data_IF_432043878448
#
_entry.id   IF_432043878448
#
_cell.length_a   1.000
_cell.length_b   1.000
_cell.length_c   1.000
_cell.angle_alpha   90.00
_cell.angle_beta   90.00
_cell.angle_gamma   90.00
#
_symmetry.space_group_name_H-M   'P 1'
#
loop_
_entity.id
_entity.type
_entity.pdbx_description
1 polymer ?
#
# COMPACT_ATOMS: atom_id res chain seq x y z
N UNK A 1 45.15 65.06 -20.89
CA UNK A 1 45.51 64.17 -19.10
C UNK A 1 44.68 64.86 -18.50
N UNK A 2 44.50 63.96 -17.31
CA UNK A 2 42.68 63.69 -17.50
C UNK A 2 41.91 64.46 -16.08
N UNK A 3 40.61 64.40 -16.13
CA UNK A 3 39.75 64.63 -15.27
C UNK A 3 39.72 63.54 -14.11
N UNK A 4 38.78 63.48 -13.06
CA UNK A 4 39.22 62.54 -11.61
C UNK A 4 37.84 61.81 -12.19
N UNK A 5 38.24 60.51 -11.50
CA UNK A 5 37.12 59.29 -11.67
C UNK A 5 36.40 59.68 -10.46
N UNK A 6 35.43 59.44 -10.33
CA UNK A 6 33.91 59.56 -9.17
C UNK A 6 34.37 58.23 -9.11
N UNK A 7 34.28 58.47 -7.56
CA UNK A 7 34.05 56.76 -6.94
C UNK A 7 32.76 56.35 -6.92
N UNK A 8 32.06 55.39 -7.43
CA UNK A 8 30.92 54.52 -7.49
C UNK A 8 30.69 53.99 -5.80
N UNK A 9 30.22 55.00 -5.11
CA UNK A 9 29.23 54.50 -4.33
C UNK A 9 28.57 52.78 -4.58
N UNK A 10 29.13 51.84 -3.94
CA UNK A 10 28.54 50.38 -3.87
C UNK A 10 26.71 51.06 -3.31
N UNK A 11 25.35 50.06 -3.71
CA UNK A 11 24.07 50.25 -3.77
C UNK A 11 24.56 48.93 -2.26
N UNK A 12 24.05 48.97 -1.60
CA UNK A 12 23.55 47.95 -0.33
C UNK A 12 22.15 47.41 -1.10
N UNK A 13 21.95 46.37 -1.10
CA UNK A 13 20.99 45.41 -1.28
C UNK A 13 19.64 46.12 -0.04
N UNK A 14 18.35 46.78 -0.75
CA UNK A 14 17.52 46.56 0.26
C UNK A 14 17.01 45.09 0.54
N UNK A 15 16.83 45.24 1.95
CA UNK A 15 15.89 43.81 2.81
C UNK A 15 14.87 44.25 2.17
N UNK A 16 14.21 43.20 0.96
CA UNK A 16 12.86 43.31 1.08
C UNK A 16 11.81 42.31 2.27
N UNK A 17 11.24 43.19 2.75
CA UNK A 17 10.58 42.74 4.06
C UNK A 17 9.68 41.30 3.36
N UNK A 18 9.64 40.14 3.82
CA UNK A 18 9.22 39.02 3.49
C UNK A 18 7.82 39.18 3.91
N UNK A 19 6.43 39.33 2.72
CA UNK A 19 5.16 39.10 3.09
C UNK A 19 4.89 37.67 3.52
N UNK A 20 4.52 37.65 4.67
CA UNK A 20 3.83 36.37 5.14
C UNK A 20 2.87 35.94 3.84
N UNK A 21 2.70 34.38 2.98
CA UNK A 21 2.56 33.89 2.38
C UNK A 21 0.94 33.52 2.54
N UNK A 22 -0.32 34.04 2.83
CA UNK A 22 -1.49 33.85 2.86
C UNK A 22 -1.95 32.04 2.72
N UNK A 23 -1.84 31.25 3.70
CA UNK A 23 -2.67 30.01 2.94
C UNK A 23 -3.66 30.23 2.53
N UNK A 24 -3.96 29.89 1.67
CA UNK A 24 -5.37 29.85 0.84
C UNK A 24 -5.79 28.67 1.23
N UNK A 25 -6.62 28.17 1.94
CA UNK A 25 -7.34 27.25 2.32
C UNK A 25 -8.32 27.05 1.18
N UNK A 26 -7.63 26.17 0.39
CA UNK A 26 -8.21 25.70 -1.23
C UNK A 26 -9.60 25.07 -0.64
N UNK A 27 -10.82 25.51 -0.99
CA UNK A 27 -12.15 24.98 -0.49
C UNK A 27 -11.94 23.13 -1.37
N UNK A 28 -12.39 22.31 -0.40
CA UNK A 28 -12.87 21.20 -1.43
C UNK A 28 -13.87 20.78 -2.18
N UNK A 29 -13.37 20.60 -3.00
CA UNK A 29 -14.87 20.82 -4.66
C UNK A 29 -15.97 19.68 -3.64
N UNK A 30 -17.08 19.61 -3.90
CA UNK A 30 -18.27 19.16 -3.30
C UNK A 30 -19.25 18.21 -4.15
N UNK A 31 -19.91 17.18 -3.91
CA UNK A 31 -20.69 16.48 -4.60
C UNK A 31 -21.43 17.30 -5.34
N UNK A 32 -21.90 18.64 -4.82
CA UNK A 32 -23.22 19.57 -5.70
C UNK A 32 -22.64 19.98 -6.44
N UNK A 33 -21.32 20.21 -6.84
CA UNK A 33 -20.70 20.65 -8.38
C UNK A 33 -20.99 19.81 -9.08
N UNK A 34 -21.59 18.68 -9.39
CA UNK A 34 -22.10 17.96 -10.16
C UNK A 34 -23.56 17.75 -10.71
N UNK A 35 -23.86 18.91 -11.70
CA UNK A 35 -26.00 18.65 -11.54
C UNK A 35 -26.03 17.74 -12.57
N UNK A 36 -25.13 17.07 -13.37
CA UNK A 36 -25.51 15.97 -14.25
C UNK A 36 -25.70 14.13 -13.67
N UNK A 37 -25.13 14.28 -12.31
CA UNK A 37 -24.91 13.49 -11.76
C UNK A 37 -27.03 13.04 -11.60
N UNK A 38 -27.38 11.72 -11.60
CA UNK A 38 -28.72 11.22 -11.44
C UNK A 38 -27.98 10.46 -9.72
N UNK A 39 -30.00 10.78 -9.22
CA UNK A 39 -29.65 10.84 -7.47
C UNK A 39 -28.62 9.47 -7.06
N UNK A 40 -28.94 8.16 -7.79
CA UNK A 40 -28.62 7.07 -7.39
C UNK A 40 -26.75 6.77 -7.77
N UNK A 41 -26.35 7.52 -8.63
CA UNK A 41 -24.84 8.08 -8.98
C UNK A 41 -24.49 9.19 -7.74
N UNK A 42 -24.81 9.96 -7.67
CA UNK A 42 -25.06 11.42 -6.66
C UNK A 42 -24.64 10.00 -5.21
N UNK A 43 -25.64 9.13 -4.51
CA UNK A 43 -25.48 8.41 -3.56
C UNK A 43 -23.99 8.00 -3.41
N UNK A 44 -23.90 6.64 -4.66
CA UNK A 44 -22.54 6.16 -4.50
C UNK A 44 -21.02 6.95 -4.52
N UNK A 45 -21.20 8.64 -5.14
CA UNK A 45 -20.05 8.87 -4.97
C UNK A 45 -20.02 9.53 -3.71
N UNK A 46 -20.75 9.91 -2.97
CA UNK A 46 -21.06 10.46 -1.68
C UNK A 46 -20.71 9.27 -0.75
N UNK A 47 -21.06 8.06 -0.76
CA UNK A 47 -20.34 7.00 -0.26
C UNK A 47 -19.16 6.44 -0.29
N UNK A 48 -18.36 6.77 -1.39
CA UNK A 48 -17.41 6.70 -1.55
C UNK A 48 -16.37 8.00 -0.83
N UNK A 49 -16.89 9.20 -1.16
CA UNK A 49 -16.19 10.37 -0.40
C UNK A 49 -16.22 10.05 1.30
N UNK A 50 -17.28 9.77 1.46
CA UNK A 50 -17.86 10.02 3.38
C UNK A 50 -16.82 8.61 3.70
N UNK A 51 -16.94 7.30 3.13
CA UNK A 51 -16.62 5.96 3.94
C UNK A 51 -15.04 5.24 3.25
N UNK A 52 -15.52 5.47 1.76
CA UNK A 52 -14.67 4.39 1.08
C UNK A 52 -13.12 5.43 1.20
N UNK A 53 -13.14 6.75 0.68
CA UNK A 53 -11.68 7.22 1.23
C UNK A 53 -11.12 6.65 2.30
N UNK A 54 -11.69 6.51 3.59
CA UNK A 54 -11.03 6.57 4.61
C UNK A 54 -10.51 5.23 4.87
N UNK A 55 -11.28 3.94 3.82
CA UNK A 55 -10.46 2.52 3.93
C UNK A 55 -9.29 2.62 2.52
N UNK A 56 -9.60 3.43 1.62
CA UNK A 56 -8.58 3.17 0.86
C UNK A 56 -7.11 4.18 1.66
N UNK A 57 -7.43 4.74 2.78
CA UNK A 57 -6.01 5.62 3.04
C UNK A 57 -6.66 6.27 4.02
N UNK A 58 -5.26 5.48 5.25
CA UNK A 58 -5.93 5.70 6.85
C UNK A 58 -5.12 6.99 7.07
N UNK A 59 -4.93 7.99 5.77
CA UNK A 59 -4.29 9.20 6.80
C UNK A 59 -5.27 10.07 6.72
N UNK A 60 -5.06 11.36 7.75
CA UNK A 60 -6.09 12.04 8.05
C UNK A 60 -6.78 12.74 6.89
N UNK A 61 -7.67 13.59 6.86
CA UNK A 61 -8.18 14.03 5.65
C UNK A 61 -7.87 14.97 4.68
N UNK A 62 -6.90 16.18 5.82
CA UNK A 62 -6.07 17.16 5.35
C UNK A 62 -5.03 16.59 4.06
N UNK A 63 -4.26 14.80 4.23
CA UNK A 63 -3.87 14.30 3.60
C UNK A 63 -3.82 13.78 2.91
N UNK A 64 -4.71 12.71 2.93
CA UNK A 64 -5.73 11.73 2.20
C UNK A 64 -5.83 12.10 0.96
N UNK A 65 -5.14 11.42 0.41
CA UNK A 65 -4.63 11.11 -1.59
C UNK A 65 -6.10 11.59 -2.17
N UNK A 66 -7.27 10.63 -2.12
CA UNK A 66 -8.38 10.22 -2.69
C UNK A 66 -9.14 11.76 -2.13
N UNK A 67 -9.63 12.28 -1.57
CA UNK A 67 -9.82 13.80 -1.12
C UNK A 67 -8.99 14.92 -1.88
N UNK A 68 -7.68 15.09 -1.68
CA UNK A 68 -7.21 16.28 -1.71
C UNK A 68 -6.46 15.80 -3.27
N UNK A 69 -6.09 14.74 -3.95
CA UNK A 69 -5.80 15.01 -5.49
C UNK A 69 -6.71 14.43 -6.10
N UNK A 70 -7.32 13.29 -5.86
CA UNK A 70 -8.13 11.89 -7.11
C UNK A 70 -9.50 12.90 -7.06
N UNK A 71 -9.75 13.63 -5.65
CA UNK A 71 -11.17 13.79 -6.30
C UNK A 71 -11.09 15.61 -7.01
N UNK A 72 -10.54 16.27 -6.77
CA UNK A 72 -10.51 17.25 -7.84
C UNK A 72 -9.79 17.18 -9.46
N UNK A 73 -9.24 15.83 -9.16
CA UNK A 73 -8.97 15.51 -10.82
C UNK A 73 -10.80 14.49 -11.17
N UNK A 74 -11.74 14.38 -10.06
CA UNK A 74 -12.89 13.39 -10.82
C UNK A 74 -13.67 14.71 -11.12
N UNK A 75 -13.34 15.83 -10.95
CA UNK A 75 -14.69 17.25 -11.12
C UNK A 75 -14.33 17.46 -12.60
N UNK A 76 -12.70 17.13 -13.31
CA UNK A 76 -12.16 17.40 -14.56
C UNK A 76 -12.13 16.18 -15.37
N UNK A 77 -12.66 14.99 -14.90
CA UNK A 77 -11.68 13.69 -15.98
C UNK A 77 -13.25 12.71 -15.05
N UNK A 78 -13.95 11.93 -16.71
CA UNK A 78 -15.12 11.40 -16.27
C UNK A 78 -14.71 9.96 -15.73
N UNK A 79 -13.29 9.44 -16.47
CA UNK A 79 -13.16 8.47 -16.14
C UNK A 79 -13.18 7.98 -14.72
N UNK A 80 -12.22 8.97 -13.87
CA UNK A 80 -12.08 8.84 -12.36
C UNK A 80 -13.31 9.10 -11.89
N UNK A 81 -14.23 9.78 -12.39
CA UNK A 81 -15.56 10.23 -11.91
C UNK A 81 -16.37 8.67 -11.24
N UNK A 82 -16.42 7.92 -12.93
CA UNK A 82 -17.01 7.16 -13.16
C UNK A 82 -16.00 5.74 -12.17
N UNK A 83 -15.05 5.59 -12.14
CA UNK A 83 -14.56 4.91 -11.41
C UNK A 83 -14.74 4.97 -9.81
N UNK A 84 -15.01 5.83 -9.06
CA UNK A 84 -15.07 6.36 -8.22
C UNK A 84 -16.29 5.87 -7.62
N UNK A 85 -17.34 6.48 -8.92
CA UNK A 85 -18.58 5.87 -8.42
C UNK A 85 -19.01 3.86 -8.34
N UNK A 86 -18.14 3.51 -9.07
CA UNK A 86 -18.30 2.20 -9.32
C UNK A 86 -17.70 1.48 -7.77
N UNK A 87 -16.41 2.21 -7.33
CA UNK A 87 -16.20 1.78 -6.31
C UNK A 87 -16.77 1.80 -4.82
N UNK A 88 -17.32 2.93 -4.80
CA UNK A 88 -18.61 3.25 -3.72
C UNK A 88 -19.48 2.14 -3.89
N UNK A 89 -20.24 1.97 -4.94
CA UNK A 89 -21.01 1.26 -5.14
C UNK A 89 -20.75 -0.10 -4.53
N UNK A 90 -19.29 -0.83 -5.17
CA UNK A 90 -19.04 -2.09 -4.63
C UNK A 90 -18.60 -2.21 -3.29
N UNK A 91 -18.49 -1.03 -2.98
CA UNK A 91 -17.81 -1.26 -0.87
C UNK A 91 -19.17 -1.11 -0.55
N UNK A 92 -20.59 -0.23 -0.80
CA UNK A 92 -21.37 -0.34 0.06
C UNK A 92 -22.00 -1.84 -0.09
N UNK A 93 -21.99 -2.28 -0.99
CA UNK A 93 -22.72 -4.05 -1.54
C UNK A 93 -21.61 -4.91 -0.73
N UNK A 94 -20.49 -4.51 -0.59
CA UNK A 94 -19.19 -5.26 0.47
C UNK A 94 -20.06 -5.49 2.00
N UNK A 95 -20.25 -4.41 2.40
CA UNK A 95 -20.57 -3.81 3.85
C UNK A 95 -22.01 -4.47 3.96
N UNK A 96 -22.70 -4.24 2.88
CA UNK A 96 -24.08 -5.07 2.86
C UNK A 96 -24.45 -6.57 3.05
N UNK A 97 -23.74 -7.14 2.18
CA UNK A 97 -23.38 -8.74 2.48
C UNK A 97 -22.82 -9.08 4.08
N UNK A 98 -22.07 -8.05 4.57
CA UNK A 98 -22.08 -8.25 6.51
C UNK A 98 -22.89 -8.86 7.15
N UNK A 99 -24.06 -8.05 6.93
CA UNK A 99 -25.41 -7.61 7.53
C UNK A 99 -26.53 -9.00 6.92
N UNK A 100 -26.18 -10.12 6.26
CA UNK A 100 -26.98 -10.52 5.47
C UNK A 100 -27.62 -10.04 4.57
N UNK A 101 -27.73 -9.14 3.99
CA UNK A 101 -28.38 -8.44 3.05
C UNK A 101 -28.35 -9.39 1.82
N UNK A 102 -29.00 -10.18 1.35
CA UNK A 102 -28.58 -10.64 0.01
C UNK A 102 -28.74 -10.52 -1.47
N UNK A 103 -28.07 -10.22 -1.91
CA UNK A 103 -27.49 -9.93 -3.56
C UNK A 103 -28.72 -8.79 -4.02
N UNK A 104 -27.82 -7.34 -3.55
CA UNK A 104 -28.33 -6.26 -4.71
C UNK A 104 -27.95 -5.79 -5.95
N UNK A 105 -28.60 -7.08 -6.63
CA UNK A 105 -28.29 -7.45 -8.18
C UNK A 105 -28.19 -5.99 -8.98
N UNK A 106 -28.89 -4.94 -8.31
CA UNK A 106 -28.77 -2.92 -9.18
C UNK A 106 -27.34 -2.80 -8.46
N UNK A 107 -27.30 -2.86 -7.08
CA UNK A 107 -25.60 -2.47 -7.17
C UNK A 107 -24.41 -2.47 -8.07
N UNK A 108 -24.16 -4.34 -7.80
CA UNK A 108 -23.66 -5.03 -9.16
C UNK A 108 -23.85 -4.54 -10.32
N UNK A 109 -24.46 -4.55 -10.62
CA UNK A 109 -25.07 -3.92 -12.39
C UNK A 109 -24.72 -2.51 -12.50
N UNK A 110 -25.03 -1.83 -11.36
CA UNK A 110 -24.26 -0.70 -11.74
C UNK A 110 -22.92 -0.59 -11.27
N UNK A 111 -22.42 -0.60 -10.16
CA UNK A 111 -20.45 -0.86 -10.06
C UNK A 111 -19.96 -1.47 -11.62
N UNK A 112 -20.53 -2.32 -12.10
CA UNK A 112 -19.85 -3.06 -13.57
C UNK A 112 -20.13 -2.22 -13.95
N UNK A 113 -21.38 -1.61 -14.27
CA UNK A 113 -21.12 -0.43 -15.51
C UNK A 113 -20.51 0.96 -15.73
N UNK A 114 -20.36 0.92 -14.40
CA UNK A 114 -19.82 2.44 -14.66
C UNK A 114 -18.10 2.54 -14.51
N UNK A 115 -17.97 0.59 -14.11
CA UNK A 115 -16.62 0.38 -14.26
C UNK A 115 -15.71 0.41 -15.63
N UNK A 116 -17.09 -0.52 -16.58
CA UNK A 116 -16.72 -0.20 -17.91
C UNK A 116 -16.72 0.97 -18.46
N UNK A 117 -17.52 1.86 -17.90
CA UNK A 117 -17.80 3.23 -18.90
C UNK A 117 -16.49 3.99 -18.57
N UNK A 118 -15.22 3.89 -17.21
CA UNK A 118 -14.58 4.42 -17.19
C UNK A 118 -13.33 3.82 -17.76
N UNK A 119 -13.12 2.70 -18.15
CA UNK A 119 -12.37 1.85 -18.72
C UNK A 119 -12.73 2.26 -20.39
N UNK A 120 -13.61 2.39 -21.23
CA UNK A 120 -13.88 3.08 -22.23
C UNK A 120 -13.25 4.69 -22.35
N UNK A 121 -13.61 5.81 -21.41
CA UNK A 121 -13.27 6.75 -21.12
C UNK A 121 -12.35 7.33 -20.80
N UNK A 122 -10.76 6.39 -20.89
CA UNK A 122 -9.65 6.44 -20.00
C UNK A 122 -8.61 6.45 -20.98
N UNK A 123 -9.12 5.15 -22.26
CA UNK A 123 -8.61 5.44 -23.34
C UNK A 123 -8.03 6.52 -24.56
N UNK A 124 -9.10 8.10 -24.61
CA UNK A 124 -7.95 8.64 -25.05
C UNK A 124 -7.06 9.68 -24.17
N UNK A 125 -7.41 9.47 -22.90
CA UNK A 125 -6.29 10.03 -21.75
C UNK A 125 -4.86 9.62 -22.49
N UNK A 126 -5.05 7.95 -22.42
CA UNK A 126 -3.62 7.32 -22.71
C UNK A 126 -3.15 7.45 -23.58
N UNK A 127 -3.79 7.92 -24.72
CA UNK A 127 -3.04 8.47 -26.17
C UNK A 127 -2.05 9.79 -26.11
N UNK A 128 -2.51 10.86 -25.29
CA UNK A 128 -2.12 11.65 -24.84
C UNK A 128 -0.34 11.78 -23.88
N UNK A 129 0.59 11.44 -24.28
CA UNK A 129 2.16 11.35 -22.76
C UNK A 129 1.95 12.60 -22.55
N UNK A 130 1.58 12.94 -21.01
CA UNK A 130 1.43 14.50 -20.26
C UNK A 130 1.57 13.77 -18.99
N UNK A 131 2.54 14.53 -17.97
CA UNK A 131 2.38 14.08 -16.18
C UNK A 131 1.11 13.28 -15.72
N UNK A 132 -0.12 14.58 -16.37
CA UNK A 132 -0.99 14.86 -15.39
C UNK A 132 -2.15 13.88 -16.42
N UNK A 133 -1.79 13.46 -17.52
CA UNK A 133 -2.66 12.06 -17.81
C UNK A 133 -1.79 11.39 -17.53
N UNK A 134 -1.08 10.37 -17.12
CA UNK A 134 -0.54 9.52 -16.71
C UNK A 134 -0.81 9.60 -14.83
N UNK A 135 -0.69 10.56 -14.27
CA UNK A 135 -1.64 10.30 -12.39
C UNK A 135 -3.42 10.30 -13.06
N UNK A 136 -3.87 11.01 -14.02
CA UNK A 136 -5.39 10.18 -14.12
C UNK A 136 -5.43 8.66 -14.32
N UNK A 137 -4.61 8.32 -14.70
CA UNK A 137 -4.42 7.11 -15.51
C UNK A 137 -4.23 6.09 -14.49
N UNK A 138 -3.20 6.36 -13.61
CA UNK A 138 -2.57 5.75 -12.19
C UNK A 138 -3.63 5.69 -11.62
N UNK A 139 -4.51 6.73 -10.87
CA UNK A 139 -6.00 7.07 -10.14
C UNK A 139 -6.73 6.12 -10.78
N UNK A 140 -7.09 6.29 -12.16
CA UNK A 140 -8.11 4.83 -12.64
C UNK A 140 -7.51 3.63 -12.31
N UNK A 141 -6.27 3.67 -12.30
CA UNK A 141 -5.55 2.01 -12.35
C UNK A 141 -6.04 1.51 -10.50
N UNK A 142 -5.56 2.17 -9.81
CA UNK A 142 -5.65 2.05 -8.21
C UNK A 142 -7.28 1.80 -8.29
N UNK A 143 -8.05 2.62 -8.50
CA UNK A 143 -9.68 2.67 -8.50
C UNK A 143 -9.98 1.72 -8.80
N UNK A 144 -9.44 0.71 -9.62
CA UNK A 144 -9.54 -0.56 -10.57
C UNK A 144 -9.44 -1.62 -9.88
N UNK A 145 -8.02 -0.96 -9.50
CA UNK A 145 -7.39 -2.23 -8.28
C UNK A 145 -8.37 -2.68 -6.87
N UNK A 146 -8.91 -1.85 -6.63
CA UNK A 146 -10.00 -1.75 -5.57
C UNK A 146 -11.01 -2.36 -5.88
N UNK A 147 -11.67 -1.80 -7.16
CA UNK A 147 -12.78 -2.86 -7.44
C UNK A 147 -12.45 -3.92 -7.87
N UNK A 148 -11.61 -4.09 -8.23
CA UNK A 148 -11.16 -5.96 -8.42
C UNK A 148 -11.25 -6.46 -7.31
N UNK A 149 -10.56 -5.86 -6.06
CA UNK A 149 -10.66 -6.78 -5.09
C UNK A 149 -11.82 -6.79 -4.21
N UNK A 150 -12.17 -5.75 -4.16
CA UNK A 150 -14.56 -5.48 -3.61
C UNK A 150 -15.32 -6.42 -4.42
N UNK A 151 -14.54 -6.94 -5.69
CA UNK A 151 -15.89 -8.02 -7.04
C UNK A 151 -15.17 -8.95 -6.74
N UNK A 152 -14.18 -9.28 -6.12
CA UNK A 152 -13.61 -10.70 -6.36
C UNK A 152 -12.96 -10.92 -7.92
N UNK A 153 -12.56 -10.21 -8.56
CA UNK A 153 -11.81 -10.26 -9.73
C UNK A 153 -10.70 -10.19 -9.60
N UNK A 154 -9.39 -10.66 -9.05
CA UNK A 154 -8.35 -10.96 -8.79
C UNK A 154 -7.41 -10.64 -10.29
N UNK A 155 -7.85 -11.36 -11.60
CA UNK A 155 -7.27 -11.18 -12.83
C UNK A 155 -7.48 -9.99 -13.33
N UNK A 156 -8.49 -9.27 -13.31
CA UNK A 156 -8.57 -8.41 -13.49
C UNK A 156 -7.37 -6.81 -12.62
N UNK A 157 -7.26 -7.17 -11.15
CA UNK A 157 -6.46 -6.56 -10.38
C UNK A 157 -5.79 -6.39 -10.50
N UNK A 158 -5.03 -7.32 -11.13
CA UNK A 158 -3.33 -7.93 -10.99
C UNK A 158 -3.16 -7.43 -12.70
N UNK A 159 -3.71 -7.42 -13.50
CA UNK A 159 -3.75 -6.61 -14.32
C UNK A 159 -3.90 -4.81 -14.78
N UNK A 160 -4.00 -4.51 -13.91
CA UNK A 160 -4.39 -3.00 -13.71
C UNK A 160 -2.95 -2.58 -12.62
N UNK A 161 -2.79 -3.12 -11.47
CA UNK A 161 -1.90 -3.15 -11.17
C UNK A 161 -0.78 -3.35 -11.65
N UNK A 162 -0.27 -4.25 -12.50
CA UNK A 162 0.59 -4.66 -13.76
C UNK A 162 0.62 -3.26 -14.73
N UNK A 163 -0.27 -3.11 -15.44
CA UNK A 163 -0.22 -1.84 -16.16
C UNK A 163 0.14 -0.32 -15.13
N UNK A 164 -0.30 0.35 -14.36
CA UNK A 164 -0.06 0.82 -13.48
C UNK A 164 1.27 0.89 -13.30
N UNK A 165 1.77 0.03 -12.68
CA UNK A 165 3.07 -0.31 -12.70
C UNK A 165 4.22 0.54 -13.90
N UNK A 166 3.63 -0.23 -14.98
CA UNK A 166 4.79 -0.05 -16.33
C UNK A 166 4.44 1.93 -16.10
N UNK A 167 3.54 2.83 -16.26
CA UNK A 167 3.75 3.85 -16.57
C UNK A 167 4.85 4.75 -15.58
N UNK A 168 5.21 3.80 -14.51
CA UNK A 168 6.51 4.94 -14.09
C UNK A 168 7.59 4.89 -14.86
N UNK A 169 7.55 4.09 -15.56
CA UNK A 169 9.02 4.25 -16.66
C UNK A 169 8.43 5.51 -17.81
N UNK A 170 7.40 5.46 -17.77
CA UNK A 170 7.24 6.65 -18.45
C UNK A 170 7.02 8.27 -17.77
N UNK A 171 6.84 7.71 -16.53
CA UNK A 171 7.15 9.07 -15.62
C UNK A 171 8.47 9.64 -15.78
N UNK A 172 9.47 8.86 -15.49
CA UNK A 172 10.69 8.66 -15.24
C UNK A 172 11.61 9.39 -16.50
N UNK A 173 11.31 9.20 -17.43
CA UNK A 173 11.75 9.50 -18.96
C UNK A 173 11.67 10.65 -18.97
N UNK A 174 9.73 11.22 -18.28
CA UNK A 174 9.78 12.62 -18.71
C UNK A 174 10.23 14.03 -17.22
N UNK A 175 11.40 13.64 -17.15
CA UNK A 175 12.33 14.48 -16.16
C UNK A 175 11.80 15.42 -15.01
N UNK A 176 10.78 15.04 -14.22
CA UNK A 176 10.73 15.27 -13.20
C UNK A 176 11.01 16.35 -11.57
N UNK A 177 12.49 16.66 -12.20
CA UNK A 177 13.10 17.13 -12.13
C UNK A 177 12.64 18.76 -12.25
N UNK A 178 11.67 19.09 -13.10
CA UNK A 178 11.78 20.21 -13.79
C UNK A 178 9.96 20.36 -13.27
N UNK A 179 9.05 19.24 -12.91
CA UNK A 179 7.86 19.34 -12.83
C UNK A 179 7.35 20.42 -10.99
N UNK A 180 6.83 21.23 -11.74
CA UNK A 180 5.69 22.08 -10.05
C UNK A 180 5.53 21.10 -9.08
N UNK A 181 6.21 21.15 -7.81
CA UNK A 181 6.26 20.65 -6.38
C UNK A 181 4.73 20.20 -6.19
N UNK A 182 3.75 19.95 -6.75
CA UNK A 182 2.26 19.65 -6.48
C UNK A 182 2.38 18.07 -7.62
N UNK A 183 3.05 18.30 -8.63
CA UNK A 183 2.95 16.90 -9.54
C UNK A 183 3.62 15.79 -8.75
N UNK A 184 4.84 16.43 -8.13
CA UNK A 184 5.71 15.39 -7.19
C UNK A 184 5.15 14.69 -6.58
N UNK A 185 4.43 15.92 -5.68
CA UNK A 185 3.50 15.23 -4.60
C UNK A 185 2.96 13.65 -4.62
N UNK A 186 1.93 14.04 -6.00
CA UNK A 186 1.21 13.25 -6.63
C UNK A 186 1.89 12.28 -7.02
N UNK A 187 2.92 12.42 -7.25
CA UNK A 187 3.81 10.84 -8.21
C UNK A 187 4.75 9.88 -6.83
N UNK A 188 4.61 10.50 -5.89
CA UNK A 188 5.58 10.28 -4.53
C UNK A 188 4.30 9.42 -4.29
N UNK A 189 3.14 9.76 -3.58
CA UNK A 189 1.88 9.10 -3.30
C UNK A 189 1.52 8.03 -3.81
N UNK A 190 1.39 8.04 -5.85
CA UNK A 190 0.65 7.39 -6.37
C UNK A 190 2.00 6.39 -6.07
N UNK A 191 3.11 6.25 -6.03
CA UNK A 191 4.17 5.53 -6.25
C UNK A 191 4.52 4.76 -5.03
N UNK A 192 4.33 5.24 -3.60
CA UNK A 192 3.89 4.70 -2.62
C UNK A 192 2.95 3.66 -2.59
N UNK A 193 1.43 4.20 -3.29
CA UNK A 193 0.16 2.87 -2.97
C UNK A 193 0.84 1.62 -4.09
N UNK A 194 1.09 1.77 -5.42
CA UNK A 194 1.70 1.30 -6.39
C UNK A 194 2.71 0.06 -6.01
N UNK A 195 4.12 1.11 -4.75
CA UNK A 195 4.93 0.12 -4.53
C UNK A 195 3.91 -1.39 -3.51
N UNK A 196 3.47 -1.02 -2.34
CA UNK A 196 2.63 -1.34 -1.31
C UNK A 196 2.11 -2.62 -1.86
N UNK A 197 1.06 -2.32 -3.05
CA UNK A 197 0.04 -3.27 -3.68
C UNK A 197 1.19 -4.10 -4.24
N UNK A 198 1.94 -3.56 -4.94
CA UNK A 198 2.79 -4.93 -6.08
C UNK A 198 3.59 -5.93 -4.80
N UNK A 199 4.20 -5.12 -3.76
CA UNK A 199 4.65 -6.01 -2.87
C UNK A 199 4.15 -7.42 -2.77
N UNK A 200 2.47 -6.71 -1.93
CA UNK A 200 1.72 -7.79 -1.52
C UNK A 200 0.90 -8.61 -2.58
N UNK A 201 1.29 -8.55 -3.65
CA UNK A 201 0.98 -8.92 -4.70
C UNK A 201 1.72 -9.84 -5.20
N UNK A 202 3.31 -10.08 -5.35
CA UNK A 202 4.44 -10.56 -5.80
C UNK A 202 4.45 -11.61 -6.00
N UNK A 203 3.79 -12.67 -5.11
CA UNK A 203 3.71 -13.84 -5.56
C UNK A 203 2.62 -14.67 -6.50
N UNK A 204 1.51 -13.28 -6.85
CA UNK A 204 0.92 -13.70 -8.00
C UNK A 204 1.11 -12.83 -8.95
N UNK A 205 1.91 -11.99 -9.60
CA UNK A 205 2.78 -11.07 -10.56
C UNK A 205 3.77 -11.95 -11.13
N UNK A 206 4.27 -11.44 -12.34
CA UNK A 206 5.14 -11.84 -12.98
C UNK A 206 6.67 -10.87 -12.13
N UNK A 207 7.80 -11.41 -12.22
CA UNK A 207 8.89 -11.17 -11.55
C UNK A 207 9.17 -9.43 -11.90
N UNK A 208 8.82 -9.11 -13.27
CA UNK A 208 9.30 -7.49 -14.00
C UNK A 208 7.98 -6.74 -13.15
N UNK A 209 6.70 -7.25 -12.84
CA UNK A 209 5.60 -6.59 -12.74
C UNK A 209 5.70 -4.95 -11.85
N UNK A 210 6.92 -4.95 -10.87
CA UNK A 210 7.38 -4.02 -9.93
C UNK A 210 8.57 -2.95 -10.74
N UNK A 211 9.24 -3.66 -11.99
CA UNK A 211 10.09 -2.75 -12.44
C UNK A 211 10.00 -1.10 -12.40
N UNK A 212 8.68 -0.55 -12.77
CA UNK A 212 8.40 1.17 -13.42
C UNK A 212 9.21 1.55 -11.66
N UNK A 213 8.04 0.55 -10.48
CA UNK A 213 8.42 1.49 -9.37
C UNK A 213 9.81 1.37 -8.62
N UNK A 214 10.52 -0.42 -8.41
CA UNK A 214 11.68 -0.56 -8.58
C UNK A 214 12.60 0.51 -8.98
N UNK A 215 12.81 0.59 -10.47
CA UNK A 215 13.75 1.64 -11.55
C UNK A 215 13.36 3.44 -10.61
N UNK A 216 12.14 3.78 -9.99
CA UNK A 216 11.83 4.86 -9.51
C UNK A 216 12.69 5.19 -8.19
N UNK A 217 12.61 4.24 -7.53
CA UNK A 217 13.05 3.95 -6.21
C UNK A 217 14.55 4.38 -6.45
N UNK A 218 15.69 3.68 -7.31
CA UNK A 218 16.93 3.14 -7.40
C UNK A 218 17.13 4.74 -8.34
N UNK A 219 17.00 5.18 -8.78
CA UNK A 219 17.10 6.25 -9.44
C UNK A 219 16.84 7.96 -8.99
N UNK A 220 15.91 7.77 -7.91
CA UNK A 220 15.94 9.00 -6.93
C UNK A 220 15.97 9.11 -5.86
N UNK A 221 16.52 7.99 -4.77
CA UNK A 221 16.69 7.87 -3.98
C UNK A 221 18.31 6.71 -3.84
N UNK A 222 19.30 7.70 -4.13
CA UNK A 222 20.59 7.07 -3.97
C UNK A 222 20.99 6.63 -2.62
N UNK A 223 20.99 6.21 -1.60
CA UNK A 223 21.32 5.75 -0.83
C UNK A 223 21.64 6.67 0.18
N UNK A 224 20.73 7.60 0.91
CA UNK A 224 20.67 8.41 1.90
C UNK A 224 22.39 8.46 3.01
N UNK A 225 22.72 9.06 3.26
CA UNK A 225 23.89 9.01 4.43
C UNK A 225 22.73 9.46 5.33
N UNK A 226 23.19 8.44 6.73
CA UNK A 226 22.75 7.98 7.47
C UNK A 226 22.62 9.49 8.29
N UNK A 227 21.30 9.62 8.45
CA UNK A 227 20.80 10.38 9.86
C UNK A 227 19.86 9.83 10.55
N UNK A 228 20.64 10.44 11.75
CA UNK A 228 19.98 10.35 13.43
C UNK A 228 18.62 11.27 13.83
N UNK A 229 18.28 12.04 12.71
CA UNK A 229 17.15 12.56 13.20
C UNK A 229 15.55 12.16 13.29
N UNK A 230 14.83 12.18 13.97
CA UNK A 230 13.34 12.08 14.09
C UNK A 230 12.65 12.06 12.36
N UNK A 231 11.97 11.43 12.19
CA UNK A 231 10.97 12.22 10.73
C UNK A 231 10.30 13.03 11.09
N UNK A 232 10.09 13.62 10.05
CA UNK A 232 9.30 15.05 10.08
C UNK A 232 7.83 14.53 10.22
N UNK A 233 7.50 13.58 9.85
CA UNK A 233 5.67 13.15 9.77
C UNK A 233 5.94 11.53 9.50
N UNK A 234 4.36 10.72 9.97
CA UNK A 234 4.45 9.96 9.65
C UNK A 234 4.72 9.29 7.74
N UNK A 235 3.93 9.98 6.88
CA UNK A 235 4.51 10.03 5.67
C UNK A 235 5.82 9.92 5.26
N UNK A 236 6.92 10.27 5.55
CA UNK A 236 7.94 10.59 5.75
C UNK A 236 8.41 9.36 6.01
N UNK A 237 8.03 8.83 7.09
CA UNK A 237 8.39 7.53 7.99
C UNK A 237 7.65 6.16 7.23
N UNK A 238 6.59 6.42 6.63
CA UNK A 238 6.27 5.03 5.62
C UNK A 238 6.60 5.12 4.36
N UNK A 239 6.77 6.36 3.84
CA UNK A 239 8.00 6.23 2.51
C UNK A 239 8.94 6.06 2.77
N UNK A 240 10.03 6.01 3.28
CA UNK A 240 11.23 5.49 3.93
C UNK A 240 11.18 3.81 4.32
N UNK A 241 10.18 3.88 4.98
CA UNK A 241 10.12 2.17 5.38
C UNK A 241 9.81 1.28 3.91
N UNK A 242 9.20 1.75 2.76
CA UNK A 242 8.53 1.51 1.38
C UNK A 242 9.72 1.09 0.59
N UNK A 243 11.25 1.43 1.11
CA UNK A 243 12.18 1.00 0.59
C UNK A 243 12.77 0.05 0.63
N UNK A 244 12.82 -0.50 2.11
CA UNK A 244 12.72 -1.63 2.32
C UNK A 244 12.40 -2.89 1.65
N UNK A 245 11.47 -2.38 0.92
CA UNK A 245 10.28 -3.57 0.45
C UNK A 245 10.50 -4.10 -0.53
N UNK A 246 11.60 -2.73 -1.30
CA UNK A 246 11.87 -3.36 -2.74
C UNK A 246 13.44 -3.73 -2.76
N UNK A 247 14.00 -3.66 -1.68
CA UNK A 247 15.46 -4.52 -1.30
C UNK A 247 15.22 -5.72 -1.57
N UNK A 248 14.72 -6.43 -2.32
CA UNK A 248 14.12 -7.86 -2.70
C UNK A 248 16.18 -9.25 -2.72
N UNK A 249 16.91 -8.40 -3.14
CA UNK A 249 18.59 -8.93 -2.82
C UNK A 249 19.09 -8.99 -1.78
N UNK A 250 18.39 -8.27 -0.68
CA UNK A 250 19.23 -8.41 0.77
C UNK A 250 18.09 -9.10 1.45
N UNK A 251 16.59 -9.87 0.75
CA UNK A 251 15.80 -10.39 1.65
C UNK A 251 16.01 -11.85 2.08
N UNK A 252 16.76 -12.11 3.72
CA UNK A 252 16.62 -13.48 4.21
C UNK A 252 15.92 -14.75 3.69
N UNK A 253 14.68 -14.61 3.08
CA UNK A 253 14.06 -15.85 2.85
C UNK A 253 13.78 -16.03 1.03
N UNK A 254 14.85 -15.54 0.33
CA UNK A 254 14.43 -15.33 -1.37
C UNK A 254 15.54 -16.03 -1.48
N UNK A 255 15.27 -17.29 -0.62
CA UNK A 255 16.71 -18.50 -0.49
C UNK A 255 17.15 -19.45 -2.32
N UNK A 256 16.27 -18.95 -3.68
CA UNK A 256 16.48 -19.44 -4.66
C UNK A 256 17.34 -18.43 -5.17
N UNK A 257 18.14 -17.33 -4.81
CA UNK A 257 19.22 -17.11 -5.66
C UNK A 257 20.06 -17.49 -5.63
N UNK A 258 20.74 -17.91 -4.56
CA UNK A 258 21.87 -18.19 -4.12
C UNK A 258 22.32 -19.38 -4.78
N UNK A 259 21.77 -20.26 -5.60
CA UNK A 259 22.15 -21.30 -6.32
C UNK A 259 22.81 -20.85 -7.99
N UNK A 260 22.46 -19.49 -7.79
CA UNK A 260 23.43 -19.17 -9.53
C UNK A 260 24.82 -18.39 -9.09
N UNK A 261 25.16 -18.05 -7.86
CA UNK A 261 26.58 -17.12 -7.35
C UNK A 261 27.40 -17.95 -6.70
N UNK A 262 27.75 -19.71 -6.94
CA UNK A 262 28.46 -19.89 -6.46
C UNK A 262 29.97 -20.05 -6.53
N UNK A 263 30.39 -18.67 -5.78
CA UNK A 263 31.81 -18.41 -6.40
C UNK A 263 32.42 -17.90 -4.85
N UNK A 264 32.80 -18.77 -3.40
CA UNK A 264 33.36 -18.96 -2.50
C UNK A 264 33.51 -17.46 -1.73
N UNK A 265 32.84 -17.59 -0.83
CA UNK A 265 33.00 -16.62 0.15
C UNK A 265 32.71 -17.27 1.91
N UNK A 266 33.57 -17.12 2.76
CA UNK A 266 33.85 -17.75 3.89
C UNK A 266 32.93 -17.80 4.94
N UNK A 267 32.69 -18.24 6.14
CA UNK A 267 32.08 -18.30 7.28
C UNK A 267 32.15 -17.39 7.83
N UNK A 268 31.67 -15.63 7.88
CA UNK A 268 31.94 -14.90 8.44
C UNK A 268 30.39 -14.43 8.66
N UNK A 269 29.34 -14.33 9.52
CA UNK A 269 28.36 -13.13 10.08
C UNK A 269 28.55 -12.20 9.85
N UNK A 270 28.19 -11.67 8.75
CA UNK A 270 27.92 -9.99 8.35
C UNK A 270 26.77 -9.50 8.68
N UNK A 271 26.64 -8.56 9.65
CA UNK A 271 25.35 -8.07 9.84
C UNK A 271 24.51 -7.55 8.47
N UNK A 272 23.27 -8.53 8.66
CA UNK A 272 22.66 -8.44 6.88
C UNK A 272 22.79 -6.52 7.09
N UNK A 273 22.51 -5.71 5.74
CA UNK A 273 22.52 -4.77 5.72
C UNK A 273 21.09 -4.34 5.90
N UNK A 274 20.19 -4.87 5.27
CA UNK A 274 19.02 -4.82 5.86
C UNK A 274 18.39 -4.80 7.04
N UNK A 275 19.13 -5.19 8.25
CA UNK A 275 18.82 -5.20 9.35
C UNK A 275 19.53 -3.60 10.17
N UNK A 276 20.48 -3.54 9.63
CA UNK A 276 21.36 -1.95 9.87
C UNK A 276 19.90 -0.78 9.42
N UNK A 277 20.14 -1.23 8.40
CA UNK A 277 17.87 -0.27 7.28
C UNK A 277 17.62 -0.08 8.10
N UNK A 278 17.18 -1.28 8.91
CA UNK A 278 15.57 -1.56 9.81
C UNK A 278 15.87 -0.75 11.00
N UNK A 279 16.96 -1.01 11.90
CA UNK A 279 17.40 -0.13 13.21
C UNK A 279 17.77 0.75 13.16
N UNK A 280 18.02 1.39 11.98
CA UNK A 280 17.98 2.80 11.23
C UNK A 280 17.15 3.74 11.50
N UNK A 281 15.93 2.93 10.63
CA UNK A 281 14.17 3.34 10.63
C UNK A 281 13.91 3.32 11.65
N UNK A 282 14.04 2.13 12.39
CA UNK A 282 13.10 2.13 14.04
C UNK A 282 13.46 3.15 14.79
N UNK A 283 14.98 3.82 15.05
CA UNK A 283 15.59 4.65 15.60
C UNK A 283 14.63 6.21 15.90
N UNK A 284 14.40 6.06 14.05
CA UNK A 284 14.03 7.80 13.69
C UNK A 284 12.55 7.84 13.79
N UNK A 285 12.24 6.58 14.09
CA UNK A 285 10.59 6.86 13.87
C UNK A 285 9.75 6.25 15.94
N UNK A 286 11.01 5.46 16.34
CA UNK A 286 10.54 5.51 17.90
C UNK A 286 10.89 6.98 18.55
N UNK A 287 11.77 7.78 18.38
CA UNK A 287 12.15 9.32 18.46
C UNK A 287 10.66 10.03 17.47
N UNK A 288 10.54 10.23 16.60
CA UNK A 288 8.87 10.94 16.19
C UNK A 288 7.99 10.49 16.76
N UNK A 289 7.71 8.76 17.25
CA UNK A 289 6.47 8.90 17.52
C UNK A 289 6.33 9.27 19.27
N UNK A 290 7.40 9.04 20.08
CA UNK A 290 7.77 9.74 21.45
C UNK A 290 7.72 11.51 21.05
N UNK A 291 8.02 11.73 20.51
CA UNK A 291 7.68 13.34 20.11
C UNK A 291 6.16 13.62 19.91
N UNK A 292 5.88 13.17 19.29
CA UNK A 292 4.03 12.60 18.75
C UNK A 292 3.00 12.69 20.52
N UNK A 293 3.72 12.47 21.53
CA UNK A 293 3.01 11.67 22.19
C UNK A 293 1.72 11.07 22.45
N UNK A 294 0.37 12.12 23.47
CA UNK A 294 -0.93 11.25 23.23
C UNK A 294 -1.27 11.64 22.44
N UNK A 295 -1.08 13.14 22.37
CA UNK A 295 -1.98 13.66 21.64
C UNK A 295 -2.50 13.74 20.19
N UNK A 296 -2.66 12.48 19.24
CA UNK A 296 -2.67 12.04 18.06
C UNK A 296 -4.25 12.14 17.88
N UNK A 297 -4.25 13.05 16.76
CA UNK A 297 -5.88 12.39 15.96
C UNK A 297 -6.33 11.14 16.16
N UNK A 298 -7.52 10.38 15.79
CA UNK A 298 -7.75 9.19 15.82
C UNK A 298 -7.24 8.22 14.57
N UNK A 299 -7.51 8.83 13.34
CA UNK A 299 -6.37 8.92 11.83
C UNK A 299 -5.19 8.70 12.08
N UNK A 300 -4.07 9.90 12.50
CA UNK A 300 -2.97 9.72 13.01
C UNK A 300 -2.66 8.53 13.85
N UNK A 301 -3.01 8.43 14.93
CA UNK A 301 -3.11 7.26 15.64
C UNK A 301 -3.48 6.23 14.86
N UNK A 302 -3.63 5.57 13.95
CA UNK A 302 -4.22 4.72 13.40
C UNK A 302 -2.98 4.46 12.18
N UNK A 303 -2.63 5.32 11.61
CA UNK A 303 -1.80 5.64 10.45
C UNK A 303 -0.22 5.07 11.30
N UNK A 304 0.27 5.85 12.71
CA UNK A 304 1.06 5.48 13.66
C UNK A 304 1.32 3.93 13.96
N UNK A 305 -0.42 3.30 14.45
CA UNK A 305 -0.28 1.93 14.44
C UNK A 305 0.26 0.80 13.53
N UNK A 306 -0.80 1.14 12.09
CA UNK A 306 -0.10 0.45 11.09
C UNK A 306 1.17 0.72 10.69
N UNK A 307 2.21 1.15 11.06
CA UNK A 307 3.59 1.95 10.91
C UNK A 307 4.17 0.37 11.89
N UNK A 308 3.89 0.87 13.20
CA UNK A 308 4.19 0.35 13.82
C UNK A 308 3.95 -1.60 13.83
N UNK A 309 2.91 -1.74 13.71
CA UNK A 309 2.53 -3.49 12.78
C UNK A 309 3.90 -3.41 11.65
N UNK A 310 3.82 -2.89 11.09
CA UNK A 310 4.47 -3.17 9.93
C UNK A 310 6.18 -3.29 10.21
N UNK A 311 6.82 -1.99 11.43
CA UNK A 311 7.99 -2.58 12.16
C UNK A 311 7.66 -3.47 12.31
N UNK A 312 7.09 -4.57 13.37
CA UNK A 312 7.28 -5.50 13.80
C UNK A 312 7.39 -6.55 13.36
N UNK A 313 6.15 -6.70 12.12
CA UNK A 313 6.51 -7.63 10.72
C UNK A 313 7.78 -7.61 10.54
N UNK A 314 8.87 -6.32 10.02
CA UNK A 314 10.34 -6.60 9.43
C UNK A 314 11.08 -7.22 10.83
N UNK A 315 10.83 -6.73 11.93
CA UNK A 315 11.71 -7.23 12.70
C UNK A 315 11.52 -8.51 12.58
N UNK A 316 10.34 -8.97 13.33
CA UNK A 316 10.03 -10.55 13.14
C UNK A 316 10.92 -11.55 11.81
N UNK A 317 10.22 -10.76 10.70
CA UNK A 317 10.86 -11.39 10.11
C UNK A 317 12.56 -11.93 9.40
N UNK A 318 13.31 -10.60 9.55
CA UNK A 318 14.43 -10.55 9.91
C UNK A 318 14.97 -11.46 10.88
N UNK A 319 14.79 -11.59 12.08
CA UNK A 319 14.43 -12.48 13.50
C UNK A 319 14.60 -13.99 13.17
N UNK A 320 13.25 -14.39 12.37
CA UNK A 320 12.59 -15.23 12.33
C UNK A 320 14.07 -15.93 11.13
N UNK A 321 14.68 -15.79 10.67
CA UNK A 321 15.51 -16.17 9.46
C UNK A 321 16.93 -15.86 9.93
N UNK A 322 17.02 -15.65 11.25
CA UNK A 322 18.56 -15.45 12.05
C UNK A 322 19.17 -16.63 12.35
N UNK A 323 18.63 -18.00 12.69
CA UNK A 323 19.03 -19.41 12.69
C UNK A 323 17.39 -19.91 12.74
N UNK A 324 17.74 -21.41 12.92
CA UNK A 324 16.84 -22.59 13.00
C UNK A 324 15.78 -22.42 14.20
N UNK A 325 16.82 -22.10 15.14
CA UNK A 325 16.36 -22.29 16.56
C UNK A 325 15.24 -21.34 16.59
N UNK A 326 15.60 -20.03 15.97
CA UNK A 326 14.51 -18.77 15.95
C UNK A 326 13.00 -18.68 15.22
N UNK A 327 13.34 -19.98 14.34
CA UNK A 327 11.85 -20.44 14.01
C UNK A 327 10.91 -21.33 14.68
N UNK A 328 11.93 -21.51 15.72
CA UNK A 328 10.56 -22.35 16.89
C UNK A 328 10.91 -21.85 18.31
N UNK A 329 11.40 -20.76 18.24
CA UNK A 329 11.12 -19.81 19.42
C UNK A 329 9.92 -18.82 19.20
N UNK A 330 9.24 -18.80 20.19
CA UNK A 330 7.35 -17.54 20.42
C UNK A 330 8.31 -16.30 20.85
N UNK A 331 9.40 -16.22 21.20
CA UNK A 331 9.33 -14.68 21.17
C UNK A 331 10.18 -13.91 20.01
N UNK A 332 10.41 -14.51 19.39
CA UNK A 332 10.65 -14.48 17.86
C UNK A 332 9.12 -13.67 17.08
N UNK A 333 8.10 -14.35 17.30
CA UNK A 333 6.93 -13.97 16.76
C UNK A 333 5.93 -13.18 17.61
N UNK A 334 6.26 -13.31 19.13
CA UNK A 334 5.26 -12.35 20.19
C UNK A 334 5.12 -11.05 20.11
N UNK A 335 6.11 -10.64 19.77
CA UNK A 335 5.86 -8.65 20.04
C UNK A 335 5.10 -8.34 18.58
N UNK A 336 5.12 -9.42 17.13
CA UNK A 336 4.46 -8.78 16.21
C UNK A 336 2.81 -9.08 16.45
N UNK A 337 3.19 -10.49 16.89
CA UNK A 337 1.25 -10.78 17.34
C UNK A 337 0.35 -10.06 18.55
N UNK A 338 1.06 -9.59 19.41
CA UNK A 338 0.58 -8.33 20.45
C UNK A 338 -0.08 -6.92 19.62
N UNK A 339 1.43 -6.62 18.58
CA UNK A 339 0.67 -5.62 17.97
C UNK A 339 -0.24 -5.89 16.60
N UNK A 340 -0.27 -7.30 16.42
CA UNK A 340 -1.34 -7.55 15.36
C UNK A 340 -2.58 -7.64 16.15
N UNK A 341 -3.03 -8.00 17.35
CA UNK A 341 -4.23 -8.53 18.60
C UNK A 341 -4.51 -6.64 18.38
N UNK A 342 -3.80 -6.00 19.15
CA UNK A 342 -3.97 -4.53 19.00
C UNK A 342 -4.25 -3.80 17.58
N UNK A 343 -4.22 -3.81 16.59
CA UNK A 343 -4.45 -3.49 15.70
C UNK A 343 -6.05 -4.12 15.11
N UNK A 344 -6.23 -5.13 14.87
CA UNK A 344 -7.46 -6.18 14.86
C UNK A 344 -8.14 -5.99 15.89
N UNK A 345 -8.53 -5.65 17.03
CA UNK A 345 -9.35 -4.84 18.30
C UNK A 345 -10.27 -3.94 17.81
N UNK A 346 -9.80 -3.01 16.88
CA UNK A 346 -11.62 -1.72 16.26
C UNK A 346 -11.60 -2.62 15.33
N UNK A 347 -11.47 -3.50 14.52
CA UNK A 347 -12.20 -3.94 13.48
C UNK A 347 -13.06 -5.14 14.09
N UNK A 348 -12.43 -6.52 14.96
CA UNK A 348 -13.54 -6.97 15.69
C UNK A 348 -14.59 -6.52 15.91
N UNK A 349 -14.24 -5.52 17.15
CA UNK A 349 -15.47 -4.66 17.82
C UNK A 349 -16.60 -3.80 16.85
N UNK A 350 -15.70 -3.40 15.63
CA UNK A 350 -17.19 -2.97 14.80
C UNK A 350 -17.54 -4.18 14.32
N UNK A 351 -17.36 -5.15 14.26
CA UNK A 351 -18.61 -6.29 13.66
C UNK A 351 -19.09 -6.25 12.53
N UNK A 352 -18.39 -5.81 11.51
CA UNK A 352 -18.55 -5.58 10.41
C UNK A 352 -17.73 -5.89 9.18
N UNK A 353 -18.14 -6.11 7.90
CA UNK A 353 -16.73 -6.66 6.79
C UNK A 353 -16.06 -4.57 6.56
N UNK A 354 -15.22 -4.73 6.38
CA UNK A 354 -14.61 -4.07 6.53
C UNK A 354 -13.02 -3.80 5.45
N UNK A 355 -12.67 -3.01 4.46
CA UNK A 355 -11.93 -3.18 3.06
C UNK A 355 -10.95 -1.94 3.96
N UNK A 356 -9.41 -2.03 3.67
CA UNK A 356 -8.47 -0.81 3.05
C UNK A 356 -8.07 -1.71 2.05
N UNK A 357 -7.21 -1.00 1.08
CA UNK A 357 -6.51 -1.05 0.09
C UNK A 357 -5.14 -1.32 0.34
N UNK A 358 -4.64 -0.64 1.61
CA UNK A 358 -3.45 -1.12 2.41
C UNK A 358 -3.90 -2.34 3.31
N UNK A 359 -2.62 -2.77 3.57
CA UNK A 359 -2.34 -4.67 3.74
C UNK A 359 -1.17 -4.63 4.54
N UNK A 360 -1.44 -5.48 5.87
CA UNK A 360 0.30 -5.51 7.02
C UNK A 360 -0.29 -6.96 7.49
N UNK A 361 -1.32 -6.78 8.57
CA UNK A 361 -2.20 -7.31 9.56
C UNK A 361 -2.62 -8.99 8.79
N UNK A 362 -3.20 -8.99 7.79
CA UNK A 362 -3.75 -10.19 6.84
C UNK A 362 -2.46 -10.94 6.34
N UNK A 363 -1.60 -10.18 5.60
CA UNK A 363 -0.57 -10.99 4.91
C UNK A 363 0.58 -11.22 6.25
N UNK A 364 0.66 -10.59 7.06
CA UNK A 364 1.87 -10.37 7.91
C UNK A 364 1.63 -12.06 8.91
N UNK A 365 0.03 -12.24 9.31
CA UNK A 365 -0.39 -13.09 9.70
C UNK A 365 -0.27 -13.97 9.47
N UNK A 366 -0.69 -14.42 7.87
CA UNK A 366 -0.57 -15.41 6.90
C UNK A 366 0.73 -15.80 6.83
N UNK A 367 1.84 -14.54 6.78
CA UNK A 367 3.33 -15.28 6.75
C UNK A 367 3.89 -16.24 7.86
N UNK A 368 3.61 -15.28 9.40
CA UNK A 368 3.74 -15.70 10.66
C UNK A 368 3.49 -17.25 10.36
N UNK A 369 2.06 -17.75 10.24
CA UNK A 369 1.72 -18.66 10.03
C UNK A 369 2.40 -19.82 9.55
N UNK A 370 2.97 -19.21 8.32
CA UNK A 370 3.42 -20.29 7.37
C UNK A 370 5.34 -20.34 7.86
N UNK A 371 5.96 -19.95 8.31
CA UNK A 371 7.14 -19.82 9.00
C UNK A 371 7.55 -20.43 10.47
N UNK A 372 5.91 -20.14 11.69
CA UNK A 372 6.82 -20.49 12.77
C UNK A 372 6.52 -22.30 12.73
N UNK A 373 7.23 -22.60 13.70
CA UNK A 373 6.65 -23.85 14.42
C UNK A 373 6.07 -24.32 15.36
N UNK A 374 5.70 -22.88 15.99
CA UNK A 374 5.16 -23.07 17.48
C UNK A 374 3.53 -23.15 17.01
N UNK A 375 2.76 -24.36 16.95
CA UNK A 375 1.32 -24.41 16.94
C UNK A 375 0.31 -23.64 18.34
N UNK A 376 0.65 -23.06 19.06
CA UNK A 376 0.14 -22.20 19.84
C UNK A 376 -0.22 -21.04 19.04
N UNK A 377 0.78 -20.29 18.61
CA UNK A 377 1.00 -19.01 18.10
C UNK A 377 0.20 -19.65 16.74
N UNK A 378 0.47 -20.40 15.75
CA UNK A 378 -0.06 -20.87 14.63
C UNK A 378 -2.07 -20.52 14.71
N UNK A 379 -2.37 -21.36 16.10
CA UNK A 379 -3.79 -21.50 16.46
C UNK A 379 -4.23 -19.80 16.64
N UNK A 380 -3.50 -18.92 17.40
CA UNK A 380 -3.62 -17.79 17.42
C UNK A 380 -3.75 -16.97 17.22
N UNK A 381 -3.18 -16.87 15.78
CA UNK A 381 -3.55 -16.36 14.39
C UNK A 381 -4.22 -16.81 13.75
N UNK A 382 -4.67 -18.15 13.74
CA UNK A 382 -5.69 -18.35 12.93
C UNK A 382 -6.97 -18.04 13.54
N UNK A 383 -6.82 -18.12 14.67
CA UNK A 383 -8.10 -17.57 15.60
C UNK A 383 -8.22 -15.48 15.18
N UNK A 384 -7.04 -15.15 15.12
CA UNK A 384 -7.50 -13.32 14.96
C UNK A 384 -7.84 -13.54 13.75
N UNK A 385 -7.51 -14.14 12.66
CA UNK A 385 -8.08 -14.01 11.26
C UNK A 385 -9.09 -14.32 11.30
N UNK A 386 -10.05 -15.53 11.52
CA UNK A 386 -11.13 -16.27 12.01
C UNK A 386 -12.32 -14.73 12.36
N UNK A 387 -11.78 -14.65 13.01
CA UNK A 387 -12.90 -12.89 13.87
C UNK A 387 -12.84 -12.03 13.35
N UNK A 388 -11.65 -11.64 12.07
CA UNK A 388 -11.30 -9.90 12.16
C UNK A 388 -12.10 -9.55 10.75
N UNK A 389 -12.94 -10.13 10.44
CA UNK A 389 -14.38 -9.91 9.10
C UNK A 389 -13.43 -8.76 8.34
N UNK A 390 -12.28 -8.98 8.01
CA UNK A 390 -11.12 -7.93 7.03
C UNK A 390 -11.12 -8.11 5.66
N UNK A 391 -10.68 -7.36 5.27
CA UNK A 391 -9.94 -7.71 3.70
C UNK A 391 -9.58 -5.97 3.10
N UNK A 392 -7.62 -6.56 3.20
CA UNK A 392 -6.68 -5.92 2.84
C UNK A 392 -5.92 -6.18 1.58
N UNK A 393 -6.60 -5.15 0.76
CA UNK A 393 -6.15 -5.65 -0.60
C UNK A 393 -6.22 -6.75 -1.58
N UNK A 394 -5.64 -7.58 -1.54
CA UNK A 394 -5.92 -9.01 -2.03
C UNK A 394 -5.94 -10.43 -1.02
N UNK A 395 -5.70 -9.70 0.17
CA UNK A 395 -5.63 -10.50 1.08
C UNK A 395 -7.33 -10.36 1.74
N UNK A 396 -7.93 -11.53 1.83
CA UNK A 396 -9.24 -11.68 2.34
C UNK A 396 -9.09 -12.37 3.75
N UNK A 397 -8.88 -12.14 5.04
CA UNK A 397 -8.93 -12.93 6.52
C UNK A 397 -9.89 -14.32 6.07
N UNK A 398 -11.02 -14.37 5.49
CA UNK A 398 -11.87 -15.62 5.19
C UNK A 398 -11.52 -16.65 4.70
N UNK A 399 -10.83 -15.94 3.01
CA UNK A 399 -9.89 -16.89 2.64
C UNK A 399 -8.96 -17.11 2.80
N UNK A 400 -7.81 -16.84 3.53
CA UNK A 400 -6.58 -17.07 4.62
C UNK A 400 -7.04 -17.81 5.38
N UNK A 401 -7.93 -18.08 6.34
CA UNK A 401 -8.20 -18.91 7.30
C UNK A 401 -8.54 -20.47 6.65
N UNK A 402 -9.25 -20.12 5.53
CA UNK A 402 -9.81 -21.43 4.58
C UNK A 402 -8.21 -21.90 4.10
N UNK A 403 -7.41 -21.15 3.43
CA UNK A 403 -6.10 -21.72 3.30
C UNK A 403 -5.26 -22.56 3.88
N UNK A 404 -5.36 -21.79 5.36
CA UNK A 404 -4.35 -23.04 6.49
C UNK A 404 -5.15 -23.83 6.63
N UNK A 405 -6.35 -23.80 6.94
CA UNK A 405 -6.86 -25.35 7.41
C UNK A 405 -7.01 -26.38 6.41
N UNK A 406 -6.80 -25.92 5.27
CA UNK A 406 -6.80 -26.94 4.04
C UNK A 406 -5.01 -27.07 4.22
N UNK A 407 -4.20 -26.51 4.60
CA UNK A 407 -2.64 -27.43 4.60
C UNK A 407 -2.55 -27.83 5.56
N UNK A 408 -3.58 -27.46 7.05
CA UNK A 408 -3.59 -27.91 8.12
C UNK A 408 -4.02 -29.64 7.89
N UNK A 409 -4.91 -29.34 7.15
CA UNK A 409 -5.86 -31.15 7.10
C UNK A 409 -4.67 -31.72 6.22
N UNK A 410 -4.04 -31.19 5.15
CA UNK A 410 -3.19 -31.76 3.96
C UNK A 410 -1.81 -32.52 4.59
N UNK A 411 -1.32 -31.95 5.66
CA UNK A 411 -0.17 -31.74 6.90
C UNK A 411 -0.22 -33.13 6.99
N UNK A 412 -1.43 -33.56 7.85
CA UNK A 412 -1.67 -35.11 8.37
C UNK A 412 -1.88 -36.48 7.32
N UNK A 413 -2.18 -36.47 5.67
CA UNK A 413 -1.69 -37.24 5.02
C UNK A 413 -0.96 -37.87 3.97
N UNK A 414 0.40 -36.88 4.34
CA UNK A 414 1.48 -36.82 3.90
C UNK A 414 2.73 -36.20 4.35
N UNK A 415 3.59 -36.97 3.83
CA UNK A 415 5.42 -36.72 4.38
C UNK A 415 5.68 -34.56 3.92
N UNK A 416 5.65 -33.96 5.02
CA UNK A 416 5.86 -32.44 4.60
C UNK A 416 6.74 -32.28 3.82
N UNK A 417 6.25 -32.42 2.48
CA UNK A 417 6.34 -31.26 1.60
C UNK A 417 5.99 -29.57 1.92
N UNK A 418 7.19 -29.25 2.83
CA UNK A 418 7.26 -27.29 2.80
C UNK A 418 6.43 -27.05 1.58
N UNK A 419 4.95 -26.64 2.24
CA UNK A 419 3.89 -26.27 1.26
C UNK A 419 3.80 -24.50 1.39
N UNK A 420 5.14 -24.11 0.79
CA UNK A 420 5.55 -22.53 1.04
C UNK A 420 4.20 -21.83 0.35
N UNK A 421 3.41 -21.34 1.07
CA UNK A 421 2.16 -20.81 0.53
C UNK A 421 3.32 -19.21 -0.47
N UNK A 422 4.26 -19.28 0.06
CA UNK A 422 4.84 -18.26 -0.69
C UNK A 422 6.06 -18.40 -1.76
N UNK A 423 6.03 -19.65 -2.03
CA UNK A 423 6.39 -20.30 -3.42
C UNK A 423 5.94 -20.60 -4.14
N UNK A 424 4.80 -20.97 -4.21
CA UNK A 424 3.37 -20.70 -5.12
C UNK A 424 3.68 -19.67 -6.06
N UNK A 425 4.50 -19.23 -6.92
CA UNK A 425 5.09 -18.84 -8.52
C UNK A 425 3.65 -19.10 -9.07
N UNK A 426 3.17 -18.36 -9.92
CA UNK A 426 2.18 -18.45 -10.32
C UNK A 426 0.79 -18.80 -10.10
N UNK A 427 -0.56 -18.03 -9.37
CA UNK A 427 -1.81 -18.20 -8.89
C UNK A 427 -2.64 -17.30 -9.86
N UNK A 428 -2.84 -17.08 -11.38
CA UNK A 428 -3.30 -15.79 -12.44
C UNK A 428 -4.79 -15.53 -11.24
N UNK A 429 -5.03 -16.59 -10.83
CA UNK A 429 -6.90 -16.45 -9.97
C UNK A 429 -6.62 -15.93 -8.75
N UNK A 430 -5.62 -15.45 -8.09
CA UNK A 430 -4.95 -14.74 -6.92
C UNK A 430 -5.59 -16.34 -5.91
N UNK A 431 -5.97 -15.36 -4.85
CA UNK A 431 -6.32 -16.72 -3.66
C UNK A 431 -7.46 -17.60 -4.11
N UNK A 432 -8.09 -17.59 -4.82
CA UNK A 432 -9.59 -18.55 -4.72
C UNK A 432 -8.55 -19.51 -5.61
N UNK A 433 -7.84 -19.42 -6.43
CA UNK A 433 -6.76 -20.00 -7.19
C UNK A 433 -6.00 -20.82 -6.28
N UNK A 434 -5.61 -20.46 -5.09
CA UNK A 434 -4.74 -21.05 -4.51
C UNK A 434 -5.80 -22.13 -3.73
N UNK A 435 -6.80 -21.58 -3.03
CA UNK A 435 -7.47 -22.32 -2.31
C UNK A 435 -8.26 -23.73 -3.05
N UNK A 436 -8.50 -23.32 -4.69
CA UNK A 436 -9.00 -24.82 -5.46
C UNK A 436 -7.67 -25.60 -5.89
N UNK A 437 -6.46 -25.07 -6.09
CA UNK A 437 -5.38 -26.15 -6.01
C UNK A 437 -5.02 -26.86 -4.79
N UNK A 438 -5.13 -26.36 -3.64
CA UNK A 438 -5.49 -26.97 -2.01
C UNK A 438 -6.59 -28.34 -1.81
N UNK A 439 -7.52 -27.77 -2.38
CA UNK A 439 -9.02 -28.55 -2.63
C UNK A 439 -8.91 -29.80 -3.49
N UNK A 440 -7.86 -30.16 -4.29
CA UNK A 440 -7.08 -31.21 -5.45
C UNK A 440 -6.68 -31.86 -5.15
N UNK A 441 -5.63 -31.86 -4.10
CA UNK A 441 -4.47 -32.64 -2.97
C UNK A 441 -5.76 -33.52 -2.16
#
# INVERSE_FOLDING_TARGET
MPKPKKQRRGRQPKTQAVQPVANSIAILPTVDDFPSLTDVKRLYFQHFLQWTTRQLSVSPASKNFWLRYALPMAHHSEPIRYSMIAVGASHRLFMARSIGFSHPWEFKRLAIHQYNKAITAILPTMAVKTTLNVHRTLVCCLLFVSFGALAGRYGELFRHLRAGNQLFHDIHDMSLRTSPPEERVVTEKLLEMFCRLGVESSNFMDEHSLSGVSQWYRSNFPLKVSSDLPFKDLDEASYELRQLDLRQDDKPWDAERETETQGDYGEGEEPSKLGDALRQWSSRFEALAQLQGTHLSTDAGSQLQNLRLRQRFWEMTIDAFSSEEALSNPQTFSPFMTMAESVAAPFITMNQSTFSLDGDLISGLSFLMSITRDHGIKSQALNLLRNLNHHEGIWDSQNVVKIHELIISGECDSEPEECDLWCVREAPAGIPGIIERLQRR
#
